data_IF_374247409460
#
_entry.id   IF_374247409460
#
_cell.length_a   1.000
_cell.length_b   1.000
_cell.length_c   1.000
_cell.angle_alpha   90.00
_cell.angle_beta   90.00
_cell.angle_gamma   90.00
#
_symmetry.space_group_name_H-M   'P 1'
#
loop_
_entity.id
_entity.type
_entity.pdbx_description
1 polymer ?
#
# COMPACT_ATOMS: atom_id res chain seq x y z
N UNK A 1 -64.25 12.62 6.39
CA UNK A 1 -63.89 11.08 5.87
C UNK A 1 -63.00 11.43 5.41
N UNK A 2 -62.36 11.92 4.50
CA UNK A 2 -61.18 12.52 4.05
C UNK A 2 -59.83 12.27 4.50
N UNK A 3 -59.96 12.79 6.36
CA UNK A 3 -58.85 12.58 6.92
C UNK A 3 -58.44 11.31 7.55
N UNK A 4 -59.53 10.70 7.93
CA UNK A 4 -59.29 9.12 8.08
C UNK A 4 -58.35 8.20 7.22
N UNK A 5 -58.78 8.46 5.81
CA UNK A 5 -58.38 7.80 4.56
C UNK A 5 -57.15 7.89 4.33
N UNK A 6 -56.34 9.43 4.68
CA UNK A 6 -55.03 10.01 4.42
C UNK A 6 -54.34 9.28 5.45
N UNK A 7 -54.88 9.30 6.81
CA UNK A 7 -54.52 8.46 8.12
C UNK A 7 -53.56 6.99 8.13
N UNK A 8 -54.69 6.52 7.42
CA UNK A 8 -54.24 5.15 7.27
C UNK A 8 -53.43 4.70 6.06
N UNK A 9 -53.77 5.05 5.00
CA UNK A 9 -52.75 5.39 4.03
C UNK A 9 -51.30 5.66 4.30
N UNK A 10 -50.85 6.82 5.13
CA UNK A 10 -49.30 7.58 5.40
C UNK A 10 -49.42 6.31 6.55
N UNK A 11 -49.97 5.35 7.00
CA UNK A 11 -49.29 4.04 8.23
C UNK A 11 -49.19 2.96 6.93
N UNK A 12 -49.98 2.48 6.65
CA UNK A 12 -49.76 1.71 5.55
C UNK A 12 -48.49 1.72 4.93
N UNK A 13 -48.26 2.71 4.10
CA UNK A 13 -46.93 3.35 3.23
C UNK A 13 -45.80 3.31 4.28
N UNK A 14 -45.80 3.63 5.53
CA UNK A 14 -44.66 3.81 6.65
C UNK A 14 -44.60 2.12 7.13
N UNK A 15 -45.44 1.14 7.42
CA UNK A 15 -45.55 0.13 7.64
C UNK A 15 -44.53 -0.50 6.41
N UNK A 16 -44.88 -0.58 4.89
CA UNK A 16 -44.29 -0.91 4.07
C UNK A 16 -42.33 -0.79 3.67
N UNK A 17 -42.48 0.55 4.55
CA UNK A 17 -40.72 0.67 4.33
C UNK A 17 -39.65 0.53 5.24
N UNK A 18 -40.48 0.17 6.60
CA UNK A 18 -39.94 -0.58 7.27
C UNK A 18 -39.39 -2.02 7.11
N UNK A 19 -39.90 -2.84 6.35
CA UNK A 19 -39.87 -4.41 5.91
C UNK A 19 -38.64 -4.62 5.36
N UNK A 20 -37.60 -3.45 4.81
CA UNK A 20 -36.32 -4.22 4.15
C UNK A 20 -35.51 -4.89 5.21
N UNK A 21 -35.43 -6.39 5.49
CA UNK A 21 -34.54 -6.97 6.56
C UNK A 21 -33.34 -6.22 6.16
N UNK A 22 -32.61 -5.65 7.33
CA UNK A 22 -31.08 -5.54 6.97
C UNK A 22 -30.62 -6.58 7.07
N UNK A 23 -30.04 -7.04 5.75
CA UNK A 23 -29.19 -8.28 5.70
C UNK A 23 -27.44 -7.59 6.12
N UNK A 24 -26.96 -7.54 7.67
CA UNK A 24 -26.02 -7.52 7.96
C UNK A 24 -24.87 -8.95 6.84
N UNK A 25 -24.21 -8.90 6.39
CA UNK A 25 -23.44 -9.55 6.54
C UNK A 25 -22.66 -9.71 7.44
N UNK A 26 -22.73 -11.50 8.31
CA UNK A 26 -21.64 -11.47 9.36
C UNK A 26 -20.81 -12.28 8.72
N UNK A 27 -19.23 -12.36 8.51
CA UNK A 27 -18.76 -13.44 8.15
C UNK A 27 -18.66 -14.34 9.16
N UNK A 28 -18.88 -15.17 8.48
CA UNK A 28 -19.46 -16.95 9.06
C UNK A 28 -17.87 -17.10 9.50
N UNK A 29 -17.99 -17.06 11.10
CA UNK A 29 -17.45 -17.51 12.09
C UNK A 29 -16.34 -19.29 12.40
N UNK A 30 -17.07 -19.98 11.69
CA UNK A 30 -17.18 -21.47 11.49
C UNK A 30 -16.07 -21.87 10.10
N UNK A 31 -16.38 -20.83 9.16
CA UNK A 31 -16.16 -20.66 7.81
C UNK A 31 -14.87 -20.04 8.35
N UNK A 32 -14.60 -18.78 8.71
CA UNK A 32 -13.08 -18.42 8.79
C UNK A 32 -12.56 -18.86 9.78
N UNK A 33 -12.78 -19.76 10.87
CA UNK A 33 -12.26 -20.45 11.91
C UNK A 33 -11.59 -21.85 10.95
N UNK A 34 -12.43 -22.35 10.44
CA UNK A 34 -11.66 -23.72 9.49
C UNK A 34 -10.87 -23.33 8.37
N UNK A 35 -11.31 -21.94 7.79
CA UNK A 35 -9.95 -21.70 6.81
C UNK A 35 -8.76 -21.41 7.60
N UNK A 36 -8.82 -20.30 8.74
CA UNK A 36 -7.46 -19.93 9.79
C UNK A 36 -6.80 -21.50 9.81
N UNK A 37 -7.23 -22.59 10.16
CA UNK A 37 -6.89 -23.71 9.94
C UNK A 37 -6.48 -24.65 9.32
N UNK A 38 -6.32 -24.37 7.78
CA UNK A 38 -6.11 -24.61 6.67
C UNK A 38 -6.77 -25.60 6.42
N UNK A 39 -8.27 -26.18 6.56
CA UNK A 39 -9.03 -26.81 6.36
C UNK A 39 -10.21 -26.37 5.27
N UNK A 40 -10.94 -27.71 4.43
CA UNK A 40 -11.17 -27.01 3.49
C UNK A 40 -12.83 -26.80 4.55
N UNK A 41 -13.41 -25.59 3.88
CA UNK A 41 -14.88 -25.14 3.78
C UNK A 41 -15.61 -25.73 2.47
N UNK A 42 -16.88 -26.12 2.86
CA UNK A 42 -18.12 -25.79 2.13
C UNK A 42 -19.37 -25.80 2.36
N UNK A 43 -20.29 -25.71 1.84
CA UNK A 43 -21.54 -25.26 1.84
C UNK A 43 -22.24 -26.16 1.41
N UNK A 44 -23.45 -27.10 1.87
CA UNK A 44 -24.34 -28.49 1.98
C UNK A 44 -25.51 -27.88 1.94
N UNK A 45 -26.20 -28.20 1.02
CA UNK A 45 -27.77 -27.80 0.54
C UNK A 45 -28.65 -28.89 1.89
N UNK A 46 -29.21 -28.96 2.60
CA UNK A 46 -30.08 -29.45 3.49
C UNK A 46 -31.48 -29.60 3.26
N UNK A 47 -32.45 -30.03 3.54
CA UNK A 47 -33.72 -30.25 3.77
C UNK A 47 -34.60 -28.58 4.30
N UNK A 48 -33.64 -28.23 5.07
CA UNK A 48 -33.92 -26.63 6.11
C UNK A 48 -33.16 -25.72 5.57
N UNK A 49 -32.54 -25.66 4.07
CA UNK A 49 -31.78 -24.82 3.62
C UNK A 49 -30.39 -25.16 3.69
N UNK A 50 -29.29 -24.09 3.72
CA UNK A 50 -27.74 -24.51 3.19
C UNK A 50 -27.14 -24.14 5.04
N UNK A 51 -26.27 -25.31 4.93
CA UNK A 51 -25.17 -25.34 5.88
C UNK A 51 -23.44 -24.86 5.62
N UNK A 52 -22.69 -24.41 6.54
CA UNK A 52 -21.40 -24.31 6.42
C UNK A 52 -20.89 -25.40 7.13
N UNK A 53 -19.93 -26.66 6.18
CA UNK A 53 -19.32 -27.24 7.00
C UNK A 53 -18.20 -27.20 6.91
N UNK A 54 -17.20 -28.11 7.40
CA UNK A 54 -15.91 -28.18 7.91
C UNK A 54 -15.05 -29.71 7.78
N UNK A 55 -13.84 -29.57 6.41
CA UNK A 55 -13.77 -31.20 6.08
C UNK A 55 -12.43 -31.26 6.47
N UNK A 56 -12.32 -32.03 7.85
CA UNK A 56 -10.99 -32.42 8.72
C UNK A 56 -9.56 -32.88 7.58
N UNK A 57 -8.77 -33.19 8.61
CA UNK A 57 -7.32 -33.66 7.79
C UNK A 57 -8.28 -35.02 7.42
N UNK A 58 -8.77 -35.78 8.42
CA UNK A 58 -9.14 -36.96 8.74
C UNK A 58 -9.81 -37.12 7.35
N UNK A 59 -11.02 -35.95 6.89
CA UNK A 59 -11.64 -36.48 5.71
C UNK A 59 -13.28 -36.65 6.79
N UNK A 60 -13.35 -36.53 7.88
CA UNK A 60 -14.63 -36.21 8.28
C UNK A 60 -14.69 -34.95 8.32
N UNK A 61 -16.54 -34.55 8.16
CA UNK A 61 -17.16 -33.13 7.30
C UNK A 61 -18.09 -33.25 8.89
N UNK A 62 -17.76 -31.67 9.55
CA UNK A 62 -17.98 -31.41 10.67
C UNK A 62 -19.07 -30.05 10.32
N UNK A 63 -19.86 -29.60 11.24
CA UNK A 63 -20.52 -28.49 11.38
C UNK A 63 -19.47 -27.50 11.44
N UNK A 64 -19.61 -26.33 10.45
CA UNK A 64 -18.44 -25.34 10.83
C UNK A 64 -18.80 -24.46 12.51
N UNK A 65 -19.94 -24.15 12.69
CA UNK A 65 -20.17 -23.37 13.77
C UNK A 65 -20.01 -24.14 14.87
N UNK A 66 -20.25 -25.62 15.17
CA UNK A 66 -19.84 -26.98 16.36
C UNK A 66 -18.49 -26.50 16.34
N UNK A 67 -17.84 -26.87 15.42
CA UNK A 67 -16.62 -26.97 15.31
C UNK A 67 -15.77 -25.91 16.09
N UNK A 68 -16.63 -24.90 15.72
CA UNK A 68 -15.58 -23.40 16.18
C UNK A 68 -15.83 -23.25 17.90
N UNK A 69 -16.96 -23.95 18.15
CA UNK A 69 -18.04 -24.13 19.57
C UNK A 69 -16.70 -25.26 20.02
N UNK A 70 -16.06 -25.68 19.78
CA UNK A 70 -15.71 -27.18 20.26
C UNK A 70 -16.57 -28.25 20.40
N UNK A 71 -17.63 -28.01 19.80
CA UNK A 71 -18.59 -29.23 19.88
C UNK A 71 -18.40 -30.38 18.86
N UNK A 72 -17.58 -29.90 18.13
CA UNK A 72 -17.57 -31.85 17.33
C UNK A 72 -15.70 -31.65 16.73
N UNK A 73 -15.54 -32.16 15.96
CA UNK A 73 -14.10 -31.82 15.78
C UNK A 73 -13.02 -31.85 16.60
N UNK A 74 -13.41 -33.05 18.09
CA UNK A 74 -11.94 -33.15 19.08
C UNK A 74 -10.58 -33.56 18.24
N UNK A 75 -9.93 -32.41 18.90
CA UNK A 75 -8.37 -33.09 18.71
C UNK A 75 -7.88 -32.33 17.21
N UNK A 76 -9.00 -31.95 16.36
CA UNK A 76 -8.54 -31.05 15.56
C UNK A 76 -8.34 -29.28 15.07
N UNK A 77 -9.90 -28.96 16.51
CA UNK A 77 -9.42 -28.12 16.91
C UNK A 77 -8.41 -27.21 17.22
N UNK A 78 -7.97 -25.53 17.04
CA UNK A 78 -6.91 -25.28 16.84
C UNK A 78 -6.02 -25.47 18.91
N UNK A 79 -6.70 -25.37 19.75
CA UNK A 79 -6.19 -25.24 21.06
C UNK A 79 -5.62 -26.79 21.47
N UNK A 80 -6.29 -28.03 20.85
CA UNK A 80 -6.02 -29.34 20.31
C UNK A 80 -4.92 -29.32 20.14
N UNK A 81 -4.34 -29.00 18.98
CA UNK A 81 -3.07 -28.82 17.99
C UNK A 81 -2.15 -28.20 18.79
N UNK A 82 -2.41 -27.16 19.35
CA UNK A 82 -1.55 -26.65 20.38
C UNK A 82 -1.15 -27.14 22.06
N UNK A 83 -1.56 -28.30 22.02
CA UNK A 83 -1.50 -29.11 23.76
C UNK A 83 -2.29 -27.71 24.55
N UNK A 84 -3.12 -27.20 24.51
CA UNK A 84 -4.23 -26.39 24.80
C UNK A 84 -5.77 -27.20 25.11
N UNK A 85 -6.37 -26.78 26.20
CA UNK A 85 -7.51 -26.90 26.28
C UNK A 85 -8.72 -25.48 25.74
N UNK A 86 -9.88 -26.03 24.99
CA UNK A 86 -11.23 -24.93 24.42
C UNK A 86 -11.69 -24.71 25.71
N UNK A 87 -11.93 -23.23 25.90
CA UNK A 87 -12.42 -22.72 26.81
C UNK A 87 -13.57 -21.71 26.71
N UNK A 88 -14.63 -21.84 27.37
CA UNK A 88 -15.59 -20.46 26.85
C UNK A 88 -14.84 -18.78 28.07
N UNK A 89 -14.18 -17.96 27.72
CA UNK A 89 -13.77 -16.75 28.42
C UNK A 89 -14.66 -16.23 28.73
N UNK A 90 -15.06 -15.69 30.27
CA UNK A 90 -15.79 -14.43 30.06
C UNK A 90 -15.27 -13.16 30.68
N UNK A 91 -14.45 -12.67 29.91
CA UNK A 91 -13.23 -11.77 30.51
C UNK A 91 -13.57 -10.37 29.66
N UNK A 92 -13.67 -9.69 29.69
CA UNK A 92 -13.96 -7.88 28.77
C UNK A 92 -12.66 -8.14 28.74
N UNK A 93 -11.33 -7.81 29.03
CA UNK A 93 -10.61 -7.81 28.77
C UNK A 93 -9.79 -8.82 27.68
N UNK A 94 -9.89 -10.06 27.88
CA UNK A 94 -9.58 -11.12 26.49
C UNK A 94 -10.50 -11.02 25.25
N UNK A 95 -11.98 -10.45 25.97
CA UNK A 95 -12.68 -10.83 25.13
C UNK A 95 -13.24 -9.81 23.84
N UNK A 96 -12.70 -8.00 25.15
CA UNK A 96 -13.24 -6.85 24.11
C UNK A 96 -14.67 -6.78 24.23
N UNK A 97 -15.42 -6.03 23.92
CA UNK A 97 -16.46 -5.85 24.10
C UNK A 97 -17.50 -6.48 24.24
N UNK A 98 -17.59 -7.71 23.06
CA UNK A 98 -18.66 -8.87 23.68
C UNK A 98 -18.51 -9.61 24.95
N UNK A 99 -17.75 -9.33 25.69
CA UNK A 99 -17.48 -9.79 27.36
C UNK A 99 -17.64 -11.37 27.12
N UNK A 100 -17.52 -12.04 26.31
CA UNK A 100 -17.93 -13.82 26.40
C UNK A 100 -17.15 -13.59 25.02
N UNK A 101 -16.16 -15.16 25.20
CA UNK A 101 -15.74 -15.66 23.45
C UNK A 101 -15.09 -16.94 23.48
N UNK A 102 -14.79 -17.52 22.66
CA UNK A 102 -13.98 -19.07 22.98
C UNK A 102 -12.67 -18.65 22.66
N UNK A 103 -11.66 -19.02 23.70
CA UNK A 103 -10.03 -19.52 23.71
C UNK A 103 -9.78 -20.43 24.01
N UNK A 104 -8.64 -20.26 23.91
CA UNK A 104 -7.93 -21.57 24.58
C UNK A 104 -6.97 -21.12 25.81
N UNK A 105 -7.32 -22.27 27.06
CA UNK A 105 -6.40 -22.12 28.13
C UNK A 105 -5.14 -23.09 28.08
N UNK A 106 -4.49 -22.33 28.61
CA UNK A 106 -2.89 -22.94 28.35
C UNK A 106 -2.52 -23.57 30.07
N UNK A 107 -1.87 -24.47 29.68
CA UNK A 107 -1.31 -25.56 31.13
C UNK A 107 -0.27 -24.80 31.74
N UNK A 108 -0.73 -23.22 31.97
CA UNK A 108 -0.26 -22.32 33.36
C UNK A 108 -0.96 -21.24 33.25
N UNK A 109 -2.54 -22.32 32.94
CA UNK A 109 -3.82 -21.46 33.54
C UNK A 109 -4.05 -19.93 32.50
N UNK A 110 -3.25 -19.52 31.77
CA UNK A 110 -3.54 -18.24 30.56
C UNK A 110 -4.27 -18.55 30.03
N UNK A 111 -5.14 -17.47 29.16
CA UNK A 111 -6.34 -17.52 28.53
C UNK A 111 -5.85 -16.45 27.38
N UNK A 112 -6.32 -16.59 26.19
CA UNK A 112 -6.13 -16.23 24.90
C UNK A 112 -7.10 -16.37 24.18
N UNK A 113 -8.15 -15.53 23.30
CA UNK A 113 -8.75 -15.52 23.08
C UNK A 113 -8.69 -16.08 21.04
N UNK A 114 -9.24 -16.95 20.93
CA UNK A 114 -9.32 -17.55 19.46
C UNK A 114 -9.14 -16.76 18.35
N UNK A 115 -10.26 -15.83 18.49
CA UNK A 115 -9.86 -14.50 17.13
C UNK A 115 -8.87 -13.96 17.27
N UNK A 116 -7.69 -13.46 18.26
CA UNK A 116 -7.09 -13.03 18.31
C UNK A 116 -5.56 -13.85 18.05
N UNK A 117 -5.52 -15.12 18.87
CA UNK A 117 -4.72 -16.36 18.58
C UNK A 117 -4.43 -16.76 16.94
N UNK A 118 -5.58 -16.49 16.26
CA UNK A 118 -6.02 -17.00 14.66
C UNK A 118 -5.68 -15.59 13.70
N UNK A 119 -5.55 -14.74 14.45
CA UNK A 119 -5.51 -12.89 13.90
C UNK A 119 -7.33 -13.40 12.88
N UNK A 120 -8.43 -13.53 13.37
CA UNK A 120 -9.50 -13.62 12.56
C UNK A 120 -10.45 -12.16 12.19
N UNK A 121 -10.22 -12.05 11.68
CA UNK A 121 -11.30 -10.46 11.14
C UNK A 121 -12.51 -10.97 10.72
N UNK A 122 -13.01 -10.74 11.77
CA UNK A 122 -14.81 -10.30 12.17
C UNK A 122 -15.92 -9.57 11.25
N UNK A 123 -14.88 -8.36 10.72
CA UNK A 123 -15.63 -7.05 10.02
C UNK A 123 -15.51 -8.01 8.44
N UNK A 124 -16.51 -8.00 7.63
CA UNK A 124 -16.48 -8.23 5.75
C UNK A 124 -15.73 -6.66 5.82
N UNK A 125 -14.88 -6.95 4.72
CA UNK A 125 -14.37 -6.22 4.40
C UNK A 125 -15.10 -5.68 3.01
N UNK A 126 -15.71 -4.47 3.50
CA UNK A 126 -16.52 -3.62 2.55
C UNK A 126 -15.82 -2.90 1.53
N UNK A 127 -15.67 -3.64 0.40
CA UNK A 127 -14.96 -1.71 -0.50
C UNK A 127 -16.12 -0.83 -0.57
N UNK A 128 -15.24 0.13 -0.69
CA UNK A 128 -15.68 1.66 -0.44
C UNK A 128 -16.32 2.27 0.81
N UNK A 129 -15.76 2.11 2.49
CA UNK A 129 -15.61 2.62 3.36
C UNK A 129 -14.50 3.71 3.52
N UNK A 130 -13.80 3.78 2.62
CA UNK A 130 -12.37 4.41 2.66
C UNK A 130 -11.40 3.69 3.62
N UNK A 131 -11.40 2.64 3.91
CA UNK A 131 -10.42 1.96 4.48
C UNK A 131 -9.48 0.48 3.58
N UNK A 132 -8.47 0.74 2.96
CA UNK A 132 -7.86 -0.07 2.28
C UNK A 132 -7.59 -1.79 3.64
N UNK A 133 -8.64 -2.15 3.89
CA UNK A 133 -8.39 -3.57 4.53
C UNK A 133 -7.43 -4.48 4.15
N UNK A 134 -7.09 -5.10 4.96
CA UNK A 134 -6.72 -6.78 5.33
C UNK A 134 -6.95 -7.43 3.89
N UNK A 135 -6.35 -7.81 2.78
CA UNK A 135 -6.99 -8.49 1.88
C UNK A 135 -7.75 -8.03 0.83
N UNK A 136 -7.79 -6.34 1.01
CA UNK A 136 -7.89 -5.59 -0.18
C UNK A 136 -7.09 -5.18 -0.76
N UNK A 137 -7.07 -4.66 -2.03
CA UNK A 137 -5.44 -4.30 -2.83
C UNK A 137 -6.46 -3.54 -4.18
N UNK A 138 -5.55 -2.97 -5.11
CA UNK A 138 -6.02 -2.15 -6.28
C UNK A 138 -7.04 -2.96 -7.27
N UNK A 139 -6.67 -3.81 -7.21
CA UNK A 139 -6.95 -4.65 -7.94
C UNK A 139 -8.66 -5.40 -7.64
N UNK A 140 -8.73 -5.61 -6.65
CA UNK A 140 -9.80 -6.21 -6.27
C UNK A 140 -11.16 -4.84 -5.44
N UNK A 141 -10.33 -3.84 -4.65
CA UNK A 141 -11.22 -2.72 -4.49
C UNK A 141 -10.28 -1.35 -4.48
N UNK A 142 -10.09 -0.58 -5.83
CA UNK A 142 -9.34 0.39 -6.39
C UNK A 142 -10.20 1.52 -5.47
N UNK A 143 -11.81 2.18 -4.82
CA UNK A 143 -12.05 2.90 -4.68
C UNK A 143 -11.31 2.87 -3.22
N UNK A 144 -10.70 1.47 -2.49
CA UNK A 144 -10.08 2.59 -0.62
C UNK A 144 -8.75 2.19 -1.02
N UNK A 145 -8.34 1.02 -2.01
CA UNK A 145 -6.91 1.04 -1.82
C UNK A 145 -6.15 1.76 -4.03
N UNK A 146 -6.21 3.14 -3.97
CA UNK A 146 -5.82 3.80 -4.78
C UNK A 146 -4.66 2.93 -5.40
N UNK A 147 -4.26 3.59 -6.88
CA UNK A 147 -3.24 3.04 -7.44
C UNK A 147 -1.57 3.97 -6.74
N UNK A 148 -0.47 3.22 -6.94
CA UNK A 148 0.43 3.67 -5.85
C UNK A 148 0.26 3.68 -4.19
N UNK A 149 -0.69 2.80 -3.70
CA UNK A 149 -1.03 2.44 -2.33
C UNK A 149 0.10 1.52 -1.84
N UNK A 150 0.33 1.36 -0.84
CA UNK A 150 0.78 -0.25 0.06
C UNK A 150 -0.18 -0.90 0.40
N UNK A 151 -0.81 -1.83 -0.74
CA UNK A 151 -1.95 -3.26 -0.78
C UNK A 151 -1.41 -4.72 -0.74
N UNK A 152 0.10 -5.10 -0.89
CA UNK A 152 0.27 -5.95 -1.23
C UNK A 152 0.52 -6.09 -2.96
N UNK A 153 -0.23 -5.50 -3.54
CA UNK A 153 -0.32 -5.59 -5.19
C UNK A 153 0.34 -4.65 -5.91
N UNK A 154 0.99 -5.23 -7.04
CA UNK A 154 1.33 -4.58 -8.23
C UNK A 154 0.64 -4.09 -8.71
N UNK A 155 0.21 -2.55 -9.17
CA UNK A 155 -1.34 -2.63 -10.29
C UNK A 155 -0.64 -2.34 -11.61
N UNK A 156 0.60 -1.68 -11.73
CA UNK A 156 1.13 -2.01 -13.65
C UNK A 156 0.35 -0.76 -13.67
N UNK A 157 -0.12 0.30 -13.50
CA UNK A 157 -0.80 1.35 -14.37
C UNK A 157 0.06 2.32 -14.42
N UNK A 158 -0.28 3.01 -15.03
CA UNK A 158 0.95 4.25 -15.67
C UNK A 158 0.08 5.51 -15.95
N UNK A 159 0.11 5.80 -14.59
CA UNK A 159 -0.53 7.36 -13.75
C UNK A 159 0.62 8.07 -13.63
N UNK A 160 1.36 8.32 -13.63
CA UNK A 160 2.83 9.12 -13.24
C UNK A 160 2.37 8.62 -11.37
N UNK A 161 2.36 7.50 -11.13
CA UNK A 161 2.32 7.11 -9.53
C UNK A 161 3.13 5.83 -9.62
N UNK A 162 4.50 6.08 -8.96
CA UNK A 162 5.14 4.40 -8.33
C UNK A 162 4.34 3.88 -7.36
N UNK A 163 3.94 2.62 -7.88
CA UNK A 163 3.61 1.94 -6.92
C UNK A 163 4.80 1.00 -6.32
N UNK A 164 4.65 1.41 -4.63
CA UNK A 164 5.37 0.34 -3.14
C UNK A 164 5.68 -0.82 -3.42
N UNK A 165 4.72 -1.39 -3.78
CA UNK A 165 4.44 -3.22 -3.40
C UNK A 165 5.40 -3.69 -5.38
N UNK A 166 5.58 -2.68 -6.00
CA UNK A 166 6.48 -3.16 -7.07
C UNK A 166 7.73 -2.97 -6.83
N UNK A 167 8.40 -2.13 -6.31
CA UNK A 167 9.50 -1.89 -5.74
C UNK A 167 9.86 -3.28 -4.38
N UNK A 168 8.86 -3.25 -3.44
CA UNK A 168 9.28 -4.39 -2.21
C UNK A 168 9.89 -5.50 -3.32
N UNK A 169 8.28 -6.43 -4.32
CA UNK A 169 9.03 -7.66 -4.49
C UNK A 169 9.62 -7.29 -5.38
N UNK A 170 10.33 -6.35 -5.82
CA UNK A 170 11.49 -5.87 -7.12
C UNK A 170 11.02 -6.68 -8.43
N UNK A 171 9.83 -6.30 -8.97
CA UNK A 171 9.61 -6.06 -9.75
C UNK A 171 9.13 -4.58 -10.43
N UNK A 172 9.72 -3.60 -10.73
CA UNK A 172 9.96 -2.41 -11.02
C UNK A 172 9.38 -2.13 -12.55
N UNK A 173 10.12 -3.67 -13.24
CA UNK A 173 9.86 -3.46 -14.72
C UNK A 173 8.03 -3.77 -14.95
N UNK A 174 7.33 -3.99 -14.03
CA UNK A 174 5.80 -4.34 -14.23
C UNK A 174 5.48 -2.90 -14.22
N UNK A 175 5.69 -1.81 -13.38
CA UNK A 175 4.92 -0.18 -13.01
C UNK A 175 5.69 0.23 -14.26
N UNK A 176 5.32 0.75 -15.01
CA UNK A 176 6.15 1.93 -16.02
C UNK A 176 6.82 3.36 -14.87
N UNK A 177 6.23 3.61 -14.10
CA UNK A 177 5.92 4.70 -13.29
C UNK A 177 7.59 4.56 -12.27
N UNK A 178 7.60 3.26 -12.10
CA UNK A 178 8.38 2.82 -10.85
C UNK A 178 10.15 2.88 -11.57
N UNK A 179 10.08 3.12 -12.99
CA UNK A 179 10.78 3.27 -13.61
C UNK A 179 12.00 4.43 -13.72
N UNK A 180 11.37 5.39 -12.65
CA UNK A 180 11.61 6.68 -12.32
C UNK A 180 13.18 6.77 -11.69
N UNK A 181 14.04 7.15 -12.21
CA UNK A 181 15.28 7.29 -11.74
C UNK A 181 15.43 7.58 -10.78
N UNK A 182 15.94 7.40 -9.41
CA UNK A 182 16.02 8.61 -7.98
C UNK A 182 17.31 9.30 -8.58
N UNK A 183 17.97 10.74 -8.82
CA UNK A 183 19.13 10.88 -9.10
C UNK A 183 19.29 11.86 -7.46
N UNK A 184 20.54 11.37 -6.76
CA UNK A 184 21.18 12.13 -5.92
C UNK A 184 21.29 10.75 -5.15
N UNK A 185 21.20 9.74 -5.30
CA UNK A 185 21.35 8.34 -4.10
C UNK A 185 22.70 7.99 -4.06
N UNK A 186 23.53 8.32 -4.44
CA UNK A 186 24.80 7.81 -4.92
C UNK A 186 24.93 6.51 -5.30
N UNK A 187 23.90 5.75 -6.40
CA UNK A 187 24.23 4.60 -7.06
C UNK A 187 23.57 4.81 -8.32
N UNK A 188 24.95 4.87 -9.39
CA UNK A 188 23.65 5.14 -10.94
C UNK A 188 23.66 3.56 -11.17
N UNK A 189 21.74 3.75 -11.04
CA UNK A 189 21.02 2.74 -11.02
C UNK A 189 20.34 2.64 -13.02
N UNK A 190 20.09 1.04 -12.86
CA UNK A 190 19.54 1.06 -14.73
C UNK A 190 18.63 2.01 -15.60
N UNK A 191 18.71 3.09 -16.37
CA UNK A 191 18.37 4.25 -16.83
C UNK A 191 19.07 5.82 -16.24
N UNK A 192 19.96 5.56 -15.66
CA UNK A 192 20.39 6.80 -15.32
C UNK A 192 22.06 7.10 -15.85
N UNK A 193 22.21 8.12 -16.76
CA UNK A 193 22.81 7.78 -17.59
C UNK A 193 23.78 9.80 -16.86
N UNK A 194 24.85 9.75 -17.34
CA UNK A 194 25.82 11.52 -17.01
C UNK A 194 24.79 12.50 -17.35
N UNK A 195 23.77 11.71 -18.72
CA UNK A 195 23.34 13.50 -19.31
C UNK A 195 21.95 13.75 -18.33
N UNK A 196 21.06 13.08 -17.34
CA UNK A 196 20.26 12.87 -16.72
C UNK A 196 20.20 12.46 -14.69
N UNK A 197 21.43 12.33 -14.74
CA UNK A 197 21.82 12.20 -13.02
C UNK A 197 23.33 12.32 -13.23
N UNK A 198 23.85 13.11 -13.77
CA UNK A 198 25.38 13.00 -13.14
C UNK A 198 26.34 12.96 -11.66
N UNK A 199 24.52 13.38 -10.80
CA UNK A 199 24.81 13.38 -9.33
C UNK A 199 25.68 11.91 -8.75
N UNK A 200 25.18 10.81 -9.29
CA UNK A 200 25.30 9.50 -9.05
C UNK A 200 26.22 8.68 -9.84
N UNK A 201 25.96 8.93 -11.53
CA UNK A 201 26.84 8.38 -12.44
C UNK A 201 28.27 9.31 -12.82
N UNK A 202 27.97 10.20 -12.33
CA UNK A 202 29.63 11.03 -12.31
C UNK A 202 29.36 11.67 -13.82
N UNK A 203 30.65 12.49 -13.74
CA UNK A 203 30.64 13.42 -15.24
C UNK A 203 31.99 12.62 -15.97
N UNK A 204 32.45 12.81 -16.89
CA UNK A 204 33.68 12.51 -17.60
C UNK A 204 34.49 13.37 -17.47
N UNK A 205 36.34 13.09 -17.52
CA UNK A 205 37.03 13.74 -17.39
C UNK A 205 37.14 15.09 -17.58
N UNK A 206 37.58 16.78 -16.81
CA UNK A 206 37.10 17.91 -17.40
C UNK A 206 35.68 18.54 -17.34
N UNK A 207 34.81 18.02 -17.05
CA UNK A 207 33.38 17.93 -16.56
C UNK A 207 33.26 17.76 -15.32
N UNK A 208 31.89 19.04 -14.75
CA UNK A 208 31.69 19.06 -13.22
C UNK A 208 29.83 19.05 -13.19
N UNK A 209 29.66 18.09 -12.47
CA UNK A 209 28.11 17.83 -12.07
C UNK A 209 27.57 19.52 -11.68
N UNK A 210 26.58 20.02 -12.55
CA UNK A 210 25.84 21.10 -11.82
C UNK A 210 24.66 21.12 -12.30
N UNK A 211 23.07 20.90 -11.47
CA UNK A 211 21.86 20.71 -11.59
C UNK A 211 21.89 19.50 -12.32
N UNK A 212 22.36 18.79 -12.23
CA UNK A 212 21.94 17.24 -12.96
C UNK A 212 22.64 17.17 -14.35
N UNK A 213 23.64 17.89 -14.77
CA UNK A 213 24.04 18.19 -16.25
C UNK A 213 25.44 18.34 -16.05
N UNK A 214 26.22 17.37 -16.66
CA UNK A 214 27.97 17.56 -17.12
C UNK A 214 28.08 18.76 -17.96
N UNK A 215 28.84 19.78 -16.94
CA UNK A 215 29.56 21.09 -17.80
C UNK A 215 30.66 21.21 -17.83
N UNK A 216 31.03 21.77 -18.83
CA UNK A 216 32.52 21.95 -19.17
C UNK A 216 32.79 23.06 -18.67
N UNK A 217 33.85 23.10 -17.21
CA UNK A 217 33.99 24.45 -16.45
C UNK A 217 35.45 24.63 -16.75
N UNK A 218 35.61 26.18 -17.70
CA UNK A 218 36.78 27.00 -17.58
C UNK A 218 37.38 27.13 -16.47
N UNK A 219 38.61 26.93 -16.43
CA UNK A 219 39.58 27.25 -15.24
C UNK A 219 39.34 28.99 -14.82
N UNK A 220 39.30 29.35 -13.52
CA UNK A 220 39.32 30.58 -14.00
C UNK A 220 40.55 31.41 -14.25
N UNK A 221 41.86 30.49 -14.19
CA UNK A 221 43.02 30.88 -14.91
C UNK A 221 43.22 30.82 -16.27
N UNK A 222 42.44 30.28 -16.84
CA UNK A 222 41.97 30.77 -18.49
C UNK A 222 41.79 32.38 -18.53
N UNK A 223 40.10 31.91 -17.72
CA UNK A 223 39.84 33.63 -17.92
C UNK A 223 40.35 34.65 -17.77
N UNK A 224 41.08 34.69 -16.57
CA UNK A 224 42.45 36.23 -16.07
C UNK A 224 43.20 36.23 -17.73
N UNK A 225 43.73 35.20 -17.45
CA UNK A 225 44.47 34.80 -19.45
C UNK A 225 44.17 35.66 -20.56
N UNK A 226 42.73 35.17 -20.48
CA UNK A 226 42.23 36.10 -21.49
C UNK A 226 41.96 37.13 -21.67
N UNK A 227 41.32 38.16 -20.37
CA UNK A 227 41.42 39.03 -19.81
C UNK A 227 42.62 39.91 -20.09
N UNK A 228 43.75 39.60 -19.55
CA UNK A 228 44.90 39.56 -19.71
C UNK A 228 45.38 40.02 -20.97
N UNK A 229 45.06 39.56 -22.02
CA UNK A 229 45.32 39.51 -23.27
C UNK A 229 44.31 40.32 -24.18
N UNK A 230 43.47 40.48 -23.47
CA UNK A 230 42.66 41.55 -24.02
C UNK A 230 43.00 43.08 -23.54
N UNK A 231 43.24 43.49 -22.33
CA UNK A 231 43.96 44.63 -21.86
C UNK A 231 45.27 44.70 -22.94
N UNK A 232 46.21 44.35 -22.69
CA UNK A 232 47.09 44.51 -23.39
C UNK A 232 47.23 44.99 -24.74
N UNK A 233 45.76 44.31 -25.95
CA UNK A 233 45.73 44.51 -26.89
C UNK A 233 44.71 46.03 -26.52
N UNK A 234 44.26 46.25 -26.08
CA UNK A 234 43.49 47.79 -25.95
C UNK A 234 44.56 48.80 -25.55
N UNK A 235 45.54 48.44 -24.73
CA UNK A 235 46.41 49.27 -24.43
C UNK A 235 47.50 49.44 -25.53
N UNK A 236 47.69 48.76 -26.45
CA UNK A 236 48.76 48.74 -27.72
C UNK A 236 47.78 49.23 -28.74
N UNK A 237 46.39 49.20 -29.15
CA UNK A 237 45.64 50.24 -29.68
C UNK A 237 45.60 51.85 -29.05
N UNK A 238 45.65 52.14 -27.87
CA UNK A 238 45.48 53.40 -27.65
C UNK A 238 46.86 53.79 -27.83
N UNK A 239 48.09 53.41 -27.65
CA UNK A 239 49.31 53.94 -27.78
C UNK A 239 49.70 54.37 -29.15
N UNK A 240 49.02 53.06 -30.10
CA UNK A 240 49.27 53.59 -31.54
C UNK A 240 48.78 54.62 -31.72
N UNK A 241 47.57 55.04 -31.29
CA UNK A 241 46.38 55.81 -31.73
C UNK A 241 47.10 57.51 -31.18
N UNK A 242 47.52 57.26 -29.89
CA UNK A 242 48.07 58.35 -29.60
C UNK A 242 49.32 58.95 -30.62
N UNK A 243 50.15 57.94 -31.12
CA UNK A 243 51.35 58.61 -31.86
C UNK A 243 50.80 58.70 -33.01
N UNK A 244 49.62 58.55 -33.87
CA UNK A 244 49.00 58.81 -34.98
C UNK A 244 48.84 59.99 -35.26
N UNK A 245 48.13 60.92 -33.59
CA UNK A 245 47.21 61.83 -33.30
C UNK A 245 48.49 63.30 -33.08
N UNK A 246 49.31 62.73 -32.66
CA UNK A 246 50.78 63.35 -32.26
C UNK A 246 51.85 63.98 -33.71
N UNK A 247 51.53 62.93 -34.60
CA UNK A 247 52.17 63.31 -36.32
C UNK A 247 51.66 63.85 -37.01
N UNK A 248 50.15 64.26 -36.69
CA UNK A 248 49.07 65.08 -37.02
C UNK A 248 49.14 66.24 -36.84
N UNK A 249 49.35 66.84 -35.48
CA UNK A 249 49.45 67.67 -35.10
C UNK A 249 51.20 68.55 -34.77
N UNK A 250 52.05 68.17 -35.47
CA UNK A 250 53.25 68.42 -35.77
C UNK A 250 53.46 68.69 -37.03
N UNK A 251 52.04 68.95 -38.40
CA UNK A 251 52.75 68.92 -39.76
C UNK A 251 51.76 70.59 -39.97
N UNK A 252 50.90 71.17 -38.84
CA UNK A 252 50.27 72.06 -38.35
C UNK A 252 50.64 73.69 -38.19
#
# INVERSE_FOLDING_TARGET
MLYHKIFCCVILTYFLLISTPLSFGFKDLGEAYCKALNYSFKIEKTELGERGVCVLPNNEVVDAWAFYEGKEGKGYDYCSLINSSLVIIRDREICGEVGECIGCEFPNETKASLIALLNISLKEEVCGDNICAVGENHQNCPKDCPSGGRDGYCDGIKDGICDPDCIFFKTREKDPDCIKTICGNRVCEFGETQNNCCKDCGCPSGFHCIENKCVKVFSPTVYFVIIFVVILLAITIIIKTKHTTKDLLSIG
#
